data_IF_866441961337
#
_entry.id   IF_866441961337
#
_cell.length_a   1.000
_cell.length_b   1.000
_cell.length_c   1.000
_cell.angle_alpha   90.00
_cell.angle_beta   90.00
_cell.angle_gamma   90.00
#
_symmetry.space_group_name_H-M   'P 1'
#
loop_
_entity.id
_entity.type
_entity.pdbx_description
1 polymer ?
#
# COMPACT_ATOMS: atom_id res chain seq x y z
N UNK A 1 11.02 15.97 -72.98
CA UNK A 1 12.31 16.03 -71.88
C UNK A 1 11.66 16.44 -70.70
N UNK A 2 11.52 16.00 -70.10
CA UNK A 2 10.64 15.89 -68.37
C UNK A 2 11.46 17.14 -67.35
N UNK A 3 11.34 17.50 -66.56
CA UNK A 3 10.60 16.99 -65.11
C UNK A 3 9.80 16.94 -64.21
N UNK A 4 9.10 15.73 -63.64
CA UNK A 4 8.56 15.68 -62.50
C UNK A 4 8.46 16.79 -61.38
N UNK A 5 7.70 17.35 -60.39
CA UNK A 5 7.72 17.66 -59.41
C UNK A 5 5.91 16.95 -58.72
N UNK A 6 5.80 15.92 -57.98
CA UNK A 6 6.26 16.11 -56.38
C UNK A 6 4.62 16.31 -55.53
N UNK A 7 4.54 14.94 -55.21
CA UNK A 7 3.58 14.69 -54.05
C UNK A 7 3.46 15.36 -52.75
N UNK A 8 2.70 15.98 -51.86
CA UNK A 8 2.83 15.76 -50.64
C UNK A 8 1.71 15.30 -49.92
N UNK A 9 1.84 13.98 -49.66
CA UNK A 9 2.06 13.46 -48.64
C UNK A 9 1.32 13.88 -47.06
N UNK A 10 0.22 13.47 -46.96
CA UNK A 10 -0.40 12.68 -45.46
C UNK A 10 0.72 13.16 -44.67
N UNK A 11 -0.16 14.20 -43.60
CA UNK A 11 0.67 14.75 -42.24
C UNK A 11 -0.72 14.00 -41.54
N UNK A 12 0.04 12.76 -41.42
CA UNK A 12 -1.15 12.15 -40.51
C UNK A 12 0.16 12.67 -39.18
N UNK A 13 -0.53 13.40 -38.02
CA UNK A 13 -0.10 14.02 -37.07
C UNK A 13 -0.41 12.96 -35.58
N UNK A 14 0.67 11.85 -35.67
CA UNK A 14 0.25 11.07 -34.64
C UNK A 14 0.73 11.58 -33.38
N UNK A 15 -0.43 11.99 -32.34
CA UNK A 15 -0.50 12.22 -31.19
C UNK A 15 0.26 11.44 -30.33
N UNK A 16 1.42 10.68 -29.70
CA UNK A 16 1.88 9.83 -28.81
C UNK A 16 1.55 11.07 -27.78
N UNK A 17 0.58 10.71 -26.77
CA UNK A 17 0.58 10.94 -25.01
C UNK A 17 0.93 9.72 -24.93
N UNK A 18 2.06 10.38 -24.30
CA UNK A 18 2.40 9.56 -22.89
C UNK A 18 1.20 9.56 -22.15
N UNK A 19 0.23 8.76 -21.91
CA UNK A 19 -0.46 8.78 -20.41
C UNK A 19 0.57 7.94 -19.82
N UNK A 20 1.85 8.87 -18.45
CA UNK A 20 2.43 8.56 -17.62
C UNK A 20 1.35 8.17 -16.43
N UNK A 21 0.41 6.72 -16.78
CA UNK A 21 -0.41 6.26 -15.26
C UNK A 21 0.60 6.51 -14.28
N UNK A 22 -0.53 7.73 -13.18
CA UNK A 22 0.37 8.18 -11.92
C UNK A 22 0.79 6.66 -11.32
N UNK A 23 1.61 6.11 -10.83
CA UNK A 23 1.57 5.40 -9.61
C UNK A 23 0.63 5.15 -9.07
N UNK A 24 -0.11 3.56 -9.36
CA UNK A 24 -1.62 3.08 -8.41
C UNK A 24 -1.40 2.95 -6.91
N UNK A 25 -2.46 3.64 -6.34
CA UNK A 25 -2.14 3.20 -4.50
C UNK A 25 -2.26 1.46 -4.76
N UNK A 26 -1.63 0.93 -3.76
CA UNK A 26 -2.08 -0.69 -3.42
C UNK A 26 -2.54 -0.48 -2.31
N UNK A 27 -3.93 -1.61 -2.05
CA UNK A 27 -4.45 -1.57 -0.83
C UNK A 27 -4.05 -2.94 -0.70
N UNK A 28 -3.91 -3.23 0.91
CA UNK A 28 -3.93 -4.61 1.36
C UNK A 28 -4.93 -4.88 2.80
N UNK A 29 -6.06 -5.43 2.25
CA UNK A 29 -6.54 -5.79 3.64
C UNK A 29 -6.33 -7.20 4.41
N UNK A 30 -6.41 -8.01 3.88
CA UNK A 30 -5.51 -9.44 4.48
C UNK A 30 -4.76 -10.17 3.99
N UNK A 31 -4.68 -11.15 4.85
CA UNK A 31 -3.24 -11.88 4.19
C UNK A 31 -3.49 -12.46 2.80
N UNK A 32 -4.45 -12.78 2.22
CA UNK A 32 -4.76 -12.85 0.64
C UNK A 32 -4.01 -12.24 -0.40
N UNK A 33 -4.00 -10.60 0.45
CA UNK A 33 -3.13 -9.79 -0.85
C UNK A 33 -2.02 -10.26 -0.66
N UNK A 34 -1.32 -10.81 -0.49
CA UNK A 34 0.34 -11.32 -0.29
C UNK A 34 0.70 -12.41 -1.04
N UNK A 35 1.69 -12.08 -1.47
CA UNK A 35 2.77 -11.30 -1.89
C UNK A 35 2.77 -10.11 -2.65
N UNK A 36 3.43 -9.08 -2.61
CA UNK A 36 3.15 -7.84 -3.03
C UNK A 36 4.65 -7.10 -3.64
N UNK A 37 4.26 -6.75 -5.55
CA UNK A 37 5.36 -6.54 -5.96
C UNK A 37 4.68 -5.21 -6.09
N UNK A 38 5.27 -3.84 -5.80
CA UNK A 38 5.98 -2.66 -6.08
C UNK A 38 6.94 -2.43 -6.46
N UNK A 39 6.47 -0.68 -7.04
CA UNK A 39 7.73 0.31 -7.76
C UNK A 39 7.64 1.51 -6.81
N UNK A 40 9.12 1.97 -6.92
CA UNK A 40 9.72 3.26 -6.55
C UNK A 40 8.54 4.39 -6.47
N UNK A 41 7.69 5.13 -5.32
CA UNK A 41 6.99 6.32 -5.85
C UNK A 41 5.63 5.78 -5.74
N UNK A 42 4.85 4.61 -5.84
CA UNK A 42 4.08 4.04 -5.37
C UNK A 42 3.87 4.65 -3.71
N UNK A 43 2.21 4.64 -3.78
CA UNK A 43 1.90 4.44 -2.02
C UNK A 43 1.34 2.86 -1.55
N UNK A 44 1.70 2.40 -0.86
CA UNK A 44 1.04 1.38 -0.25
C UNK A 44 0.21 1.66 1.10
N UNK A 45 -1.02 0.77 1.21
CA UNK A 45 -1.93 1.36 2.25
C UNK A 45 -2.24 -0.02 2.98
N UNK A 46 -2.20 0.01 4.20
CA UNK A 46 -3.11 -1.51 4.74
C UNK A 46 -3.73 -0.74 5.42
N UNK A 47 -4.72 -1.81 5.25
CA UNK A 47 -6.56 -1.52 6.28
C UNK A 47 -6.35 -3.17 6.82
N UNK A 48 -5.89 -3.09 8.16
CA UNK A 48 -6.39 -4.33 8.77
C UNK A 48 -7.58 -4.22 10.09
N UNK A 49 -8.54 -5.32 10.36
CA UNK A 49 -9.73 -5.48 11.02
C UNK A 49 -8.94 -5.06 12.74
N UNK A 50 -9.54 -3.96 13.11
CA UNK A 50 -9.32 -4.05 14.83
C UNK A 50 -10.39 -3.53 15.43
N UNK A 51 -10.31 -3.81 16.65
CA UNK A 51 -11.16 -3.39 17.59
C UNK A 51 -10.35 -2.78 19.04
N UNK A 52 -10.34 -1.52 19.07
CA UNK A 52 -9.50 -1.09 19.81
C UNK A 52 -10.32 -0.77 21.22
N UNK A 53 -11.48 -1.50 21.78
CA UNK A 53 -12.16 -1.77 22.82
C UNK A 53 -11.79 -3.07 23.78
N UNK A 54 -10.93 -3.58 22.68
CA UNK A 54 -10.85 -5.13 23.76
C UNK A 54 -9.14 -5.10 23.81
N UNK A 55 -8.52 -3.54 23.69
CA UNK A 55 -7.80 -4.17 24.38
C UNK A 55 -6.10 -4.45 23.59
N UNK A 56 -6.85 -4.77 22.94
CA UNK A 56 -5.56 -5.36 21.25
C UNK A 56 -5.28 -4.22 20.37
N UNK A 57 -3.91 -3.93 20.12
CA UNK A 57 -3.45 -2.98 19.21
C UNK A 57 -2.58 -3.92 18.39
N UNK A 58 -2.50 -3.00 16.79
CA UNK A 58 -1.33 -3.63 16.12
C UNK A 58 -0.12 -2.66 16.26
N UNK A 59 0.84 -3.33 16.09
CA UNK A 59 2.18 -3.24 15.91
C UNK A 59 2.91 -3.21 14.54
N UNK A 60 3.95 -2.51 13.90
CA UNK A 60 4.63 -2.51 12.64
C UNK A 60 6.06 -3.21 13.34
N UNK A 61 6.09 -4.01 13.57
CA UNK A 61 7.58 -5.15 13.21
C UNK A 61 8.63 -4.92 13.02
N UNK A 62 8.19 -4.60 11.16
CA UNK A 62 9.21 -4.56 9.67
C UNK A 62 8.21 -4.14 9.08
N UNK A 63 9.28 -3.27 8.61
CA UNK A 63 8.62 -2.53 7.08
C UNK A 63 9.24 -2.85 6.05
N UNK A 64 9.09 -4.23 5.90
CA UNK A 64 9.75 -4.70 4.03
C UNK A 64 11.31 -4.16 4.66
N UNK A 65 12.61 -4.05 5.32
CA UNK A 65 13.63 -3.94 5.37
C UNK A 65 13.72 -2.33 4.92
N UNK A 66 13.06 -1.68 5.37
CA UNK A 66 12.95 -0.35 5.42
C UNK A 66 12.97 0.47 3.85
N UNK A 67 12.28 -0.52 2.86
CA UNK A 67 12.11 0.24 1.75
C UNK A 67 10.46 0.60 1.63
N UNK A 68 9.81 0.68 2.62
CA UNK A 68 8.73 1.31 2.85
C UNK A 68 8.95 2.28 3.90
N UNK A 69 8.52 3.65 3.60
CA UNK A 69 8.51 4.91 4.39
C UNK A 69 7.15 5.17 5.42
N UNK A 70 7.16 5.34 6.34
CA UNK A 70 5.60 5.59 6.51
C UNK A 70 5.20 7.11 6.47
N UNK A 71 4.18 7.23 5.95
CA UNK A 71 3.76 8.35 5.65
C UNK A 71 2.81 9.40 7.02
N UNK A 72 2.49 8.56 7.88
CA UNK A 72 2.16 9.07 9.63
C UNK A 72 1.96 7.48 10.36
N UNK A 73 0.99 8.66 11.13
CA UNK A 73 0.52 7.37 12.22
C UNK A 73 -0.46 6.21 11.79
N UNK A 74 -0.80 5.37 12.69
CA UNK A 74 -1.75 4.88 12.50
C UNK A 74 -3.21 5.47 12.27
N UNK A 75 -3.98 5.30 11.81
CA UNK A 75 -5.77 5.75 11.63
C UNK A 75 -6.71 4.91 12.08
N UNK A 76 -7.16 4.98 12.95
CA UNK A 76 -8.63 3.88 13.04
C UNK A 76 -9.93 4.86 12.78
N UNK A 77 -10.84 3.80 11.89
CA UNK A 77 -12.22 4.22 11.31
C UNK A 77 -13.05 2.77 12.06
N UNK A 78 -14.03 3.69 13.15
CA UNK A 78 -15.12 2.76 13.49
C UNK A 78 -15.78 2.28 12.37
N UNK A 79 -16.35 1.07 12.36
CA UNK A 79 -17.10 0.72 11.38
C UNK A 79 -19.12 1.27 10.82
N UNK A 80 -18.84 1.88 12.44
CA UNK A 80 -20.33 2.56 12.41
C UNK A 80 -20.66 3.84 12.93
N UNK A 81 -19.31 4.91 12.93
CA UNK A 81 -18.90 6.18 12.96
C UNK A 81 -19.03 6.44 14.13
N UNK A 82 -18.76 5.43 15.39
CA UNK A 82 -18.73 5.21 17.02
C UNK A 82 -20.24 5.68 17.66
N UNK A 83 -21.01 4.87 16.48
CA UNK A 83 -22.72 5.24 17.25
C UNK A 83 -22.55 3.60 18.26
N UNK A 84 -22.02 2.28 18.04
CA UNK A 84 -22.34 1.58 19.27
C UNK A 84 -21.08 1.49 20.31
N UNK A 85 -21.01 1.43 21.09
CA UNK A 85 -20.23 1.28 21.98
C UNK A 85 -19.56 -0.45 21.82
N UNK A 86 -17.89 -0.46 21.82
CA UNK A 86 -17.81 -2.02 21.44
C UNK A 86 -17.77 -2.63 20.01
N UNK A 87 -18.25 -1.88 19.10
CA UNK A 87 -17.77 -1.83 17.70
C UNK A 87 -16.70 -2.14 17.32
N UNK A 88 -16.17 -3.12 16.28
CA UNK A 88 -14.67 -3.09 15.66
C UNK A 88 -14.55 -2.32 14.45
N UNK A 89 -13.56 -1.55 13.71
CA UNK A 89 -12.85 -0.80 12.46
C UNK A 89 -11.97 -1.41 12.05
N UNK A 90 -11.28 -0.79 11.12
CA UNK A 90 -10.52 -0.78 10.64
C UNK A 90 -8.82 0.04 11.14
N UNK A 91 -7.97 -0.31 11.06
CA UNK A 91 -6.31 0.27 11.53
C UNK A 91 -5.85 0.53 10.34
N UNK A 92 -5.56 1.93 9.83
CA UNK A 92 -5.08 1.96 8.45
C UNK A 92 -3.60 2.27 8.33
N UNK A 93 -2.47 2.04 7.66
CA UNK A 93 -1.10 2.80 7.83
C UNK A 93 -0.70 3.10 6.13
N UNK A 94 -0.26 4.50 6.04
CA UNK A 94 0.26 4.48 4.87
C UNK A 94 1.79 4.32 4.49
N UNK A 95 2.07 3.64 3.84
CA UNK A 95 3.54 3.59 3.31
C UNK A 95 3.95 4.70 1.77
N UNK A 96 4.76 5.33 1.90
CA UNK A 96 5.71 5.39 0.47
C UNK A 96 6.74 4.49 0.04
N UNK A 97 6.47 3.83 -0.70
CA UNK A 97 7.68 3.16 -1.75
C UNK A 97 8.97 3.53 -2.13
N UNK A 98 9.80 4.12 -1.21
CA UNK A 98 10.83 5.02 -1.50
C UNK A 98 12.16 4.45 -1.72
N UNK A 99 12.69 2.93 -2.02
CA UNK A 99 14.07 2.90 -2.70
C UNK A 99 13.29 1.22 -3.19
N UNK A 100 14.02 0.47 -4.19
CA UNK A 100 13.99 -0.88 -4.52
C UNK A 100 14.28 -1.73 -3.52
N UNK A 101 14.45 -2.95 -3.28
CA UNK A 101 15.14 -3.99 -2.93
C UNK A 101 13.62 -5.04 -2.45
N UNK A 102 14.03 -5.68 -1.33
CA UNK A 102 13.31 -7.01 -0.49
C UNK A 102 12.91 -6.72 0.84
N UNK A 103 12.13 -7.63 1.27
CA UNK A 103 11.70 -7.48 2.56
C UNK A 103 10.20 -7.99 3.21
N UNK A 104 10.23 -8.11 4.44
CA UNK A 104 8.71 -8.51 4.88
C UNK A 104 7.65 -7.28 5.24
N UNK A 105 7.21 -6.83 5.37
CA UNK A 105 6.31 -5.94 5.94
C UNK A 105 4.91 -6.65 7.26
N UNK A 106 5.47 -6.57 8.37
CA UNK A 106 5.05 -7.86 9.48
C UNK A 106 4.37 -6.84 10.91
N UNK A 107 3.38 -7.33 10.79
CA UNK A 107 2.25 -6.22 11.94
C UNK A 107 2.04 -7.44 12.99
N UNK A 108 1.78 -7.27 13.88
CA UNK A 108 1.34 -7.49 15.18
C UNK A 108 0.54 -7.41 16.07
N UNK A 109 -0.66 -8.28 16.21
CA UNK A 109 -1.72 -7.60 17.07
C UNK A 109 -1.77 -8.14 18.94
N UNK A 110 -1.68 -7.68 19.25
CA UNK A 110 -1.08 -7.85 20.53
C UNK A 110 -1.66 -6.76 22.10
N UNK A 111 -2.30 -7.37 23.06
CA UNK A 111 -2.18 -6.34 24.59
C UNK A 111 -0.65 -5.13 24.78
N UNK A 112 -0.84 -4.15 24.43
CA UNK A 112 0.62 -3.78 24.88
C UNK A 112 1.12 -3.92 26.06
N UNK A 113 0.36 -4.17 27.55
CA UNK A 113 0.63 -4.27 28.99
C UNK A 113 0.71 -5.97 28.94
N UNK A 114 0.74 -6.91 27.77
CA UNK A 114 1.70 -8.36 28.21
C UNK A 114 2.58 -8.52 26.87
N UNK A 115 3.36 -8.22 27.25
CA UNK A 115 4.28 -8.11 26.19
C UNK A 115 4.91 -9.61 25.46
N UNK A 116 4.50 -10.30 26.64
CA UNK A 116 5.40 -11.69 26.58
C UNK A 116 4.63 -12.91 26.46
N UNK A 117 3.17 -12.60 25.93
CA UNK A 117 2.04 -13.04 25.48
C UNK A 117 2.33 -13.14 23.67
N UNK A 118 1.77 -14.99 23.40
CA UNK A 118 1.96 -14.65 21.50
C UNK A 118 0.65 -13.51 21.10
N UNK A 119 1.12 -12.96 19.47
CA UNK A 119 0.49 -12.03 18.68
C UNK A 119 -1.16 -12.85 19.03
N UNK A 120 -2.32 -12.16 19.00
CA UNK A 120 -3.71 -12.69 19.02
C UNK A 120 -4.22 -12.62 17.60
N UNK A 121 -3.13 -12.08 16.38
CA UNK A 121 -2.98 -11.84 14.93
C UNK A 121 -1.87 -11.38 14.86
N UNK A 122 -1.12 -12.02 13.58
CA UNK A 122 -0.26 -11.34 12.50
C UNK A 122 -0.58 -11.41 11.19
N UNK A 123 -0.44 -10.23 10.61
CA UNK A 123 0.36 -10.23 9.32
C UNK A 123 1.51 -10.15 8.65
N UNK A 124 2.12 -10.74 7.29
CA UNK A 124 3.16 -11.00 7.12
C UNK A 124 3.03 -10.90 5.70
N UNK A 125 3.44 -9.69 5.11
CA UNK A 125 3.76 -9.80 3.58
C UNK A 125 5.00 -9.10 3.08
N UNK A 126 5.40 -10.68 2.68
CA UNK A 126 6.47 -10.67 1.37
C UNK A 126 6.33 -9.23 0.33
N UNK A 127 7.28 -8.61 0.16
CA UNK A 127 7.09 -7.07 -1.00
C UNK A 127 8.72 -7.30 -1.41
N UNK A 128 8.30 -6.98 -2.96
CA UNK A 128 9.36 -6.61 -3.40
C UNK A 128 9.30 -5.26 -4.55
N UNK A 129 10.45 -4.71 -4.09
CA UNK A 129 10.31 -3.30 -5.02
C UNK A 129 11.34 -3.85 -6.21
N UNK A 130 10.84 -3.15 -7.63
CA UNK A 130 12.12 -3.17 -8.53
C UNK A 130 11.61 -1.70 -9.14
#
# INVERSE_FOLDING_TARGET
>A
MPPVRLIPLLALSLLTACAQQPAHNVTLEDQSDCPQQLHVGQQLIVSLPSNPTTGYRWSIQDSAGGVLRSLGPEVYTSSDNGQLLGSGGQSTWRFQVFAPGSGRLRLTSQQPWEPEAEPAQVFDCPITVN
#
